data_IF_676615845454
#
_entry.id   IF_676615845454
#
_cell.length_a   1.000
_cell.length_b   1.000
_cell.length_c   1.000
_cell.angle_alpha   90.00
_cell.angle_beta   90.00
_cell.angle_gamma   90.00
#
_symmetry.space_group_name_H-M   'P 1'
#
loop_
_entity.id
_entity.type
_entity.pdbx_description
1 polymer ?
#
# COMPACT_ATOMS: atom_id res chain seq x y z
N UNK A 1 9.33 -4.64 -4.56
CA UNK A 1 8.74 -4.56 -3.21
C UNK A 1 8.17 -3.97 -3.16
N UNK A 2 6.72 -4.54 -2.30
CA UNK A 2 5.71 -3.20 -1.87
C UNK A 2 6.41 -2.62 -1.00
N UNK A 3 5.59 -1.48 -0.57
CA UNK A 3 5.92 -0.23 0.69
C UNK A 3 5.29 -0.68 1.46
N UNK A 4 6.10 -0.55 3.06
CA UNK A 4 4.92 -0.82 4.27
C UNK A 4 5.01 0.12 5.31
N UNK A 5 4.49 0.93 5.89
CA UNK A 5 4.79 2.00 7.19
C UNK A 5 4.97 1.50 8.20
N UNK A 6 6.07 2.05 8.77
CA UNK A 6 6.13 1.49 10.16
C UNK A 6 5.68 2.21 11.44
N UNK A 7 6.00 2.08 12.51
CA UNK A 7 5.41 2.48 13.70
C UNK A 7 5.69 3.91 13.97
N UNK A 8 6.19 4.38 13.48
CA UNK A 8 7.07 5.56 13.93
C UNK A 8 6.14 6.40 12.98
N UNK A 9 5.49 6.01 12.31
CA UNK A 9 3.93 7.11 11.49
C UNK A 9 3.35 7.90 12.41
N UNK A 10 3.62 9.41 12.16
CA UNK A 10 2.73 10.25 13.13
C UNK A 10 1.26 10.44 12.93
N UNK A 11 0.66 9.49 11.97
CA UNK A 11 -0.82 10.00 11.71
C UNK A 11 -1.19 11.48 10.79
N UNK A 12 0.08 11.75 10.24
CA UNK A 12 0.01 12.96 9.46
C UNK A 12 -1.55 12.97 8.24
N UNK A 13 -1.41 12.01 8.34
CA UNK A 13 -2.77 11.78 6.48
C UNK A 13 -1.65 11.98 5.42
N UNK A 14 -0.73 12.72 4.84
CA UNK A 14 -0.07 13.23 4.05
C UNK A 14 0.30 12.11 2.90
N UNK A 15 0.70 10.72 3.31
CA UNK A 15 0.77 9.69 2.30
C UNK A 15 -0.55 9.08 1.10
N UNK A 16 -1.85 9.00 2.28
CA UNK A 16 -2.62 8.95 2.16
C UNK A 16 -3.49 9.69 0.02
N UNK A 17 -3.04 10.65 -0.11
CA UNK A 17 -3.62 11.36 -1.46
C UNK A 17 -3.33 11.19 -2.36
N UNK A 18 -1.40 11.07 -2.28
CA UNK A 18 -0.67 10.68 -3.07
C UNK A 18 -0.65 9.73 -3.54
N UNK A 19 -1.29 8.56 -3.27
CA UNK A 19 -1.28 7.03 -3.61
C UNK A 19 -2.37 6.92 -5.03
N UNK A 20 -1.42 6.56 -6.12
CA UNK A 20 -2.20 6.22 -7.14
C UNK A 20 -3.22 4.80 -7.54
N UNK A 21 -3.15 4.46 -6.32
CA UNK A 21 -3.88 3.24 -6.19
C UNK A 21 -5.19 3.27 -5.28
N UNK A 22 -4.82 4.35 -4.61
CA UNK A 22 -5.67 4.04 -3.27
C UNK A 22 -5.34 2.96 -1.94
N UNK A 23 -4.11 2.69 -2.09
CA UNK A 23 -3.33 1.69 -1.31
C UNK A 23 -2.98 1.98 0.08
N UNK A 24 -3.36 3.33 0.36
CA UNK A 24 -3.25 3.66 1.60
C UNK A 24 -4.29 3.79 2.65
N UNK A 25 -4.14 3.65 3.57
CA UNK A 25 -5.47 3.61 4.99
C UNK A 25 -4.98 4.00 5.97
N UNK A 26 -5.78 4.68 6.82
CA UNK A 26 -5.98 5.09 7.88
C UNK A 26 -6.21 4.13 9.11
N UNK A 27 -5.36 3.74 9.76
CA UNK A 27 -5.07 3.10 10.86
C UNK A 27 -6.38 2.66 11.58
N UNK A 28 -6.74 0.90 11.28
CA UNK A 28 -8.32 0.44 11.85
C UNK A 28 -8.75 0.70 10.99
N UNK A 29 -8.99 1.29 9.89
CA UNK A 29 -10.07 1.37 8.93
C UNK A 29 -10.01 -0.16 7.58
N UNK A 30 -11.16 -0.67 7.32
CA UNK A 30 -11.41 -1.28 6.15
C UNK A 30 -11.26 -1.18 5.17
N UNK A 31 -10.34 -1.99 4.24
CA UNK A 31 -10.01 -1.51 2.90
C UNK A 31 -11.40 -2.31 2.01
N UNK A 32 -11.06 -2.48 0.62
CA UNK A 32 -12.14 -3.06 -0.16
C UNK A 32 -11.23 -3.44 -1.38
N UNK A 33 -11.08 -4.42 -2.14
CA UNK A 33 -11.25 -4.66 -3.67
C UNK A 33 -11.51 -6.14 -4.03
N UNK A 34 -11.91 -5.71 -5.25
CA UNK A 34 -13.30 -6.17 -6.18
C UNK A 34 -14.59 -6.53 -4.98
N UNK A 35 -15.12 -5.40 -4.83
CA UNK A 35 -16.08 -5.60 -3.76
C UNK A 35 -16.13 -6.28 -2.64
N UNK A 36 -14.91 -6.84 -2.26
CA UNK A 36 -14.79 -7.39 -0.96
C UNK A 36 -14.20 -6.56 0.03
N UNK A 37 -14.79 -6.43 1.19
CA UNK A 37 -13.58 -5.80 2.24
C UNK A 37 -13.29 -7.05 3.34
N UNK A 38 -11.43 -6.41 3.44
CA UNK A 38 -10.94 -6.77 4.37
C UNK A 38 -10.76 -5.78 5.34
N UNK A 39 -10.10 -6.66 6.59
CA UNK A 39 -10.26 -5.51 8.42
C UNK A 39 -8.58 -6.86 8.78
N UNK A 40 -8.76 -6.36 10.17
CA UNK A 40 -8.29 -6.65 10.97
C UNK A 40 -8.12 -8.70 11.19
N UNK A 41 -6.49 -8.92 10.88
CA UNK A 41 -6.80 -10.50 10.92
C UNK A 41 -6.93 -11.31 9.69
N UNK A 42 -7.49 -10.50 8.71
CA UNK A 42 -8.24 -10.95 7.56
C UNK A 42 -5.69 -10.94 6.25
N UNK A 43 -5.96 -12.23 6.12
CA UNK A 43 -4.65 -11.98 5.06
C UNK A 43 -4.96 -11.13 3.91
N UNK A 44 -4.22 -10.73 3.01
CA UNK A 44 -4.45 -10.17 1.50
C UNK A 44 -4.67 -11.25 0.58
N UNK A 45 -5.40 -10.62 -0.62
CA UNK A 45 -5.52 -11.81 -1.57
C UNK A 45 -4.51 -12.91 -2.29
N UNK A 46 -3.24 -11.89 -2.36
CA UNK A 46 -2.03 -12.37 -2.67
C UNK A 46 -1.09 -13.44 -1.36
N UNK A 47 -2.07 -12.87 -0.02
CA UNK A 47 -1.45 -14.30 1.42
C UNK A 47 -0.29 -12.97 2.08
N UNK A 48 -0.17 -12.09 1.82
CA UNK A 48 0.25 -11.35 2.66
C UNK A 48 -0.21 -11.25 3.79
N UNK A 49 0.73 -11.05 5.05
CA UNK A 49 -0.12 -10.80 6.56
C UNK A 49 0.70 -9.81 7.19
N UNK A 50 0.42 -9.04 8.04
CA UNK A 50 1.01 -8.63 8.95
C UNK A 50 1.36 -7.00 8.54
N UNK A 51 0.99 -6.34 7.55
CA UNK A 51 0.76 -5.67 6.96
C UNK A 51 -0.18 -4.40 8.17
N UNK A 52 -1.44 -4.97 8.02
CA UNK A 52 -2.48 -4.18 8.76
C UNK A 52 -2.06 -3.31 10.18
N UNK A 53 -2.56 -2.47 10.30
CA UNK A 53 -2.45 -1.47 11.56
C UNK A 53 -3.60 -1.07 12.14
N UNK A 54 -3.97 -1.13 13.24
CA UNK A 54 -5.26 -0.75 13.85
C UNK A 54 -4.87 0.90 14.74
N UNK A 55 -3.71 1.23 14.25
CA UNK A 55 -2.86 1.96 15.53
C UNK A 55 -2.21 3.30 14.23
N UNK A 56 -2.10 3.43 13.47
CA UNK A 56 -0.88 3.98 12.48
C UNK A 56 -1.63 3.55 10.85
N UNK A 57 -1.30 4.49 9.66
CA UNK A 57 -1.63 4.27 8.92
C UNK A 57 -0.99 3.14 7.87
N UNK A 58 -1.57 2.31 6.89
CA UNK A 58 -0.84 0.82 6.42
C UNK A 58 -0.84 1.27 5.26
N UNK A 59 -0.35 0.27 4.34
CA UNK A 59 -1.03 -0.52 2.86
C UNK A 59 -0.73 -1.35 2.80
N UNK A 60 -1.77 -1.66 1.93
CA UNK A 60 -2.37 -2.82 0.84
C UNK A 60 -1.47 -3.53 0.35
N UNK A 61 -0.33 -4.34 -0.02
CA UNK A 61 0.69 -4.89 -0.59
C UNK A 61 -0.45 -4.91 -1.75
N UNK A 62 -0.79 -6.05 -2.17
CA UNK A 62 -2.38 -5.86 -3.28
C UNK A 62 -2.65 -4.82 -4.11
N UNK A 63 -2.42 -3.67 -3.19
CA UNK A 63 -2.58 -2.55 -4.18
C UNK A 63 -1.31 -1.27 -4.29
N UNK A 64 -0.24 -1.94 -3.59
CA UNK A 64 0.92 -1.18 -3.85
C UNK A 64 1.69 -1.89 -5.26
N UNK A 65 2.14 -0.57 -5.86
CA UNK A 65 3.19 -0.79 -7.33
C UNK A 65 4.18 -0.19 -7.05
N UNK A 66 4.90 0.14 -6.50
CA UNK A 66 5.64 1.02 -5.67
C UNK A 66 6.02 2.40 -7.08
N UNK A 67 4.62 2.50 -7.15
CA UNK A 67 4.65 3.98 -7.90
C UNK A 67 4.72 3.87 -9.36
N UNK A 68 5.16 2.15 -9.86
CA UNK A 68 5.79 2.05 -11.10
C UNK A 68 4.06 1.88 -12.15
N UNK A 69 4.41 2.60 -12.92
CA UNK A 69 3.52 3.18 -14.44
C UNK A 69 2.85 4.40 -14.38
N UNK A 70 3.44 5.00 -12.71
CA UNK A 70 2.87 6.00 -12.46
C UNK A 70 4.33 7.35 -12.46
N UNK A 71 4.91 7.06 -11.29
CA UNK A 71 6.15 7.99 -10.92
C UNK A 71 7.45 7.05 -11.16
N UNK A 72 8.46 7.71 -11.31
CA UNK A 72 10.06 7.23 -11.49
C UNK A 72 10.13 6.56 -9.30
N UNK A 73 9.41 7.17 -8.35
CA UNK A 73 9.91 6.88 -7.23
C UNK A 73 8.53 6.47 -6.13
N UNK A 74 8.49 6.30 -5.13
CA UNK A 74 7.05 6.23 -4.24
C UNK A 74 6.95 7.38 -4.10
N UNK A 75 5.78 7.72 -4.40
CA UNK A 75 5.09 9.23 -3.61
C UNK A 75 5.10 9.20 -2.09
N UNK A 76 4.45 8.33 -1.80
CA UNK A 76 4.09 7.86 -0.19
C UNK A 76 5.72 8.46 0.42
N UNK A 77 6.86 7.67 0.16
CA UNK A 77 8.22 7.87 0.78
C UNK A 77 8.51 9.33 0.35
N UNK A 78 8.47 9.80 -0.74
CA UNK A 78 8.90 11.39 -0.74
C UNK A 78 7.97 12.46 -0.03
N UNK A 79 7.00 12.32 0.22
CA UNK A 79 5.78 13.31 1.18
C UNK A 79 5.84 12.94 2.35
N UNK A 80 6.52 11.92 3.19
CA UNK A 80 6.71 11.01 4.43
C UNK A 80 7.15 12.43 5.21
N UNK A 81 6.53 13.04 6.01
CA UNK A 81 7.68 14.05 7.03
C UNK A 81 8.73 13.34 8.22
N UNK A 82 8.46 11.78 8.44
CA UNK A 82 9.20 11.29 9.40
C UNK A 82 10.32 9.65 8.52
N UNK A 83 10.31 10.00 7.43
CA UNK A 83 10.45 8.86 6.81
C UNK A 83 10.09 6.96 6.85
N UNK A 84 8.92 7.10 7.20
CA UNK A 84 8.52 5.88 7.83
C UNK A 84 7.98 5.42 7.07
N UNK A 85 7.71 5.15 5.43
CA UNK A 85 7.63 4.53 4.44
C UNK A 85 8.54 3.96 3.92
N UNK A 86 8.63 3.02 4.03
CA UNK A 86 9.45 2.04 3.41
C UNK A 86 9.91 0.50 2.47
N UNK A 87 10.35 0.04 1.67
CA UNK A 87 10.38 -0.99 1.17
C UNK A 87 10.25 -2.08 1.88
N UNK A 88 9.32 -2.96 1.76
CA UNK A 88 9.06 -4.12 2.51
C UNK A 88 9.70 -4.94 2.08
N UNK A 89 10.88 -5.32 2.98
CA UNK A 89 11.63 -6.89 2.87
C UNK A 89 11.12 -8.21 2.45
N UNK A 90 10.18 -8.50 3.24
CA UNK A 90 9.25 -9.52 3.14
C UNK A 90 8.36 -9.39 1.70
N UNK A 91 8.24 -8.61 1.40
CA UNK A 91 7.32 -8.15 0.04
C UNK A 91 8.57 -8.01 -1.18
N UNK A 92 9.46 -8.90 -1.42
CA UNK A 92 10.02 -8.04 -2.94
C UNK A 92 9.50 -8.57 -3.83
N UNK A 93 9.27 -8.01 -4.70
CA UNK A 93 8.46 -8.31 -6.20
C UNK A 93 9.40 -7.55 -7.57
N UNK A 94 9.37 -7.70 -8.81
CA UNK A 94 10.05 -7.62 -9.90
C UNK A 94 9.28 -6.46 -10.60
N UNK A 95 9.22 -5.39 -11.14
CA UNK A 95 9.15 -4.74 -11.59
C UNK A 95 7.51 -5.21 -12.82
N UNK A 96 7.69 -6.42 -13.48
CA UNK A 96 6.90 -7.19 -14.22
C UNK A 96 5.92 -7.28 -13.62
N UNK A 97 5.84 -8.28 -12.16
CA UNK A 97 4.99 -7.93 -11.25
C UNK A 97 4.21 -7.24 -10.92
N UNK A 98 4.96 -5.48 -10.27
CA UNK A 98 4.47 -4.50 -10.38
C UNK A 98 3.19 -3.98 -11.25
N UNK A 99 3.28 -3.91 -12.68
CA UNK A 99 3.05 -3.52 -13.91
C UNK A 99 1.89 -4.13 -14.27
N UNK A 100 1.82 -5.76 -14.06
CA UNK A 100 0.66 -6.26 -14.19
C UNK A 100 -0.28 -6.14 -12.88
N UNK A 101 0.04 -5.84 -11.69
CA UNK A 101 -0.80 -5.69 -10.49
C UNK A 101 -1.36 -4.11 -11.23
N UNK A 102 -0.70 -3.00 -11.44
CA UNK A 102 -1.13 -1.98 -12.18
C UNK A 102 -2.09 -1.94 -13.03
N UNK A 103 -2.34 -3.12 -14.00
CA UNK A 103 -3.39 -3.40 -15.07
C UNK A 103 -4.60 -4.39 -14.62
N UNK A 104 -4.17 -4.81 -13.97
CA UNK A 104 -5.08 -5.38 -13.26
C UNK A 104 -6.26 -4.38 -12.53
N UNK A 105 -5.12 -3.87 -11.51
CA UNK A 105 -6.41 -2.86 -11.13
C UNK A 105 -6.91 -1.75 -11.68
N UNK A 106 -6.23 -1.20 -12.69
CA UNK A 106 -6.87 -0.25 -14.21
C UNK A 106 -8.25 -0.95 -14.16
N UNK A 107 -8.34 -2.40 -14.47
CA UNK A 107 -9.28 -3.00 -15.27
C UNK A 107 -10.68 -3.23 -14.00
N UNK A 108 -10.42 -3.23 -12.76
CA UNK A 108 -11.13 -3.38 -11.76
C UNK A 108 -11.72 -2.24 -11.45
N UNK A 109 -11.36 -0.84 -12.10
CA UNK A 109 -11.65 0.19 -11.50
C UNK A 109 -11.09 0.90 -10.12
N UNK A 110 -9.90 0.06 -9.94
CA UNK A 110 -8.61 0.62 -8.89
C UNK A 110 -9.41 1.16 -7.56
#
# INVERSE_FOLDING_TARGET
>A
MAIYITEECINCGACEPECPNTAIYEGGVDWELEGKTYGDGDASPNGAEGFYSADFFYIVPDKCTECKGFHDEPQCAAVCPVDCCLPDPNHVEDEETLLKRKDYLDQIGR
#
